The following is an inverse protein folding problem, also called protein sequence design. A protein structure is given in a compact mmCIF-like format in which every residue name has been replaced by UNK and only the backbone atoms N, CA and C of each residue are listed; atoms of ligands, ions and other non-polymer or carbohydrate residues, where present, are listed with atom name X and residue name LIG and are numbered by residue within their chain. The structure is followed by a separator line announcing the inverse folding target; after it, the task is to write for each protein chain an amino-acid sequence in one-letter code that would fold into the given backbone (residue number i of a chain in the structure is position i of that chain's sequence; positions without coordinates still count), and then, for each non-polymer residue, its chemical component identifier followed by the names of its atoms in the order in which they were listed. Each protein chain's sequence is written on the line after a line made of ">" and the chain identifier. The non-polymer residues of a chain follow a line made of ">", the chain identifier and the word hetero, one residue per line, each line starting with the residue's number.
data_IF_257359127694
#
_entry.id   IF_257359127694
#
_cell.length_a   1.000
_cell.length_b   1.000
_cell.length_c   1.000
_cell.angle_alpha   90.00
_cell.angle_beta   90.00
_cell.angle_gamma   90.00
#
_symmetry.space_group_name_H-M   'P 1'
#
loop_
_entity.id
_entity.type
_entity.pdbx_description
1 polymer ?
#
# COMPACT_ATOMS: atom_id res chain seq x y z
N UNK A 1 22.13 1.06 23.06
CA UNK A 1 23.03 1.58 22.82
C UNK A 1 24.23 0.49 22.99
N UNK A 2 23.83 -0.16 23.23
CA UNK A 2 24.99 -1.69 23.01
C UNK A 2 25.35 -2.01 21.82
N UNK A 3 24.31 -2.02 20.78
CA UNK A 3 25.50 -2.90 19.68
C UNK A 3 26.12 -1.40 18.61
N UNK A 4 26.20 -0.15 19.33
CA UNK A 4 27.04 0.75 18.67
C UNK A 4 28.67 0.48 18.15
N UNK A 5 29.28 -0.30 18.81
CA UNK A 5 30.63 -0.66 19.31
C UNK A 5 30.69 -1.73 18.18
N UNK A 6 31.73 -1.15 17.43
CA UNK A 6 32.10 -2.10 16.25
C UNK A 6 32.89 -3.69 17.25
N UNK A 7 33.38 -3.38 18.11
CA UNK A 7 33.63 -4.67 19.13
C UNK A 7 32.90 -5.70 19.52
N UNK A 8 31.69 -5.16 20.35
CA UNK A 8 30.52 -5.83 19.84
C UNK A 8 30.19 -6.13 18.61
N UNK A 9 30.05 -5.99 17.97
CA UNK A 9 29.54 -6.16 16.87
C UNK A 9 30.75 -7.88 15.41
N UNK A 10 31.88 -7.58 15.99
CA UNK A 10 32.87 -8.44 15.81
C UNK A 10 32.76 -9.48 16.74
N UNK A 11 32.29 -9.18 17.97
CA UNK A 11 31.91 -10.65 19.29
C UNK A 11 30.93 -11.68 19.08
N UNK A 12 29.79 -10.29 18.41
CA UNK A 12 28.24 -11.36 18.37
C UNK A 12 28.64 -12.45 16.81
N UNK A 13 29.51 -11.46 15.76
CA UNK A 13 29.80 -12.48 14.27
C UNK A 13 30.63 -13.46 14.62
N UNK A 14 31.89 -13.53 15.85
CA UNK A 14 32.78 -14.31 15.57
C UNK A 14 32.71 -15.51 16.28
N UNK A 15 31.36 -14.97 17.49
CA UNK A 15 30.49 -16.02 18.14
C UNK A 15 29.45 -16.70 17.30
N UNK A 16 29.01 -16.06 15.98
CA UNK A 16 27.91 -17.06 15.44
C UNK A 16 26.54 -17.01 16.20
N UNK A 17 26.19 -15.68 17.35
CA UNK A 17 25.02 -15.52 17.60
C UNK A 17 23.95 -15.57 17.01
N UNK A 18 24.13 -15.31 15.25
CA UNK A 18 23.33 -15.53 14.82
C UNK A 18 22.37 -17.01 14.78
N UNK A 19 22.92 -18.14 14.71
CA UNK A 19 22.76 -19.23 15.40
C UNK A 19 21.20 -19.17 15.87
N UNK A 20 21.82 -18.63 17.19
CA UNK A 20 20.34 -18.53 18.53
C UNK A 20 19.82 -17.93 18.08
N UNK A 21 20.03 -16.49 17.53
CA UNK A 21 18.64 -15.39 17.67
C UNK A 21 17.85 -15.47 15.86
N UNK A 22 18.87 -15.59 15.03
CA UNK A 22 17.97 -15.46 13.86
C UNK A 22 16.79 -17.04 13.58
N UNK A 23 16.48 -18.16 14.37
CA UNK A 23 15.35 -18.62 14.29
C UNK A 23 13.66 -17.79 15.10
N UNK A 24 14.65 -16.79 15.68
CA UNK A 24 13.67 -15.69 16.52
C UNK A 24 13.36 -14.43 15.98
N UNK A 25 14.22 -13.93 14.78
CA UNK A 25 13.97 -12.55 14.20
C UNK A 25 13.14 -12.16 13.34
N UNK A 26 12.26 -12.96 12.80
CA UNK A 26 10.75 -12.81 12.92
C UNK A 26 9.96 -12.18 13.66
N UNK A 27 9.82 -12.52 14.90
CA UNK A 27 9.40 -12.78 16.05
C UNK A 27 9.27 -11.79 16.74
N UNK A 28 10.73 -11.24 17.16
CA UNK A 28 11.41 -10.20 17.45
C UNK A 28 10.75 -8.85 16.35
N UNK A 29 11.11 -8.50 14.86
CA UNK A 29 10.84 -8.01 14.10
C UNK A 29 9.38 -7.36 14.47
N UNK A 30 8.13 -8.34 14.23
CA UNK A 30 7.10 -8.67 14.31
C UNK A 30 6.59 -7.64 15.38
N UNK A 31 7.02 -8.13 16.59
CA UNK A 31 6.87 -7.17 18.09
C UNK A 31 7.61 -5.34 18.10
N UNK A 32 8.55 -5.72 17.87
CA UNK A 32 8.90 -4.35 17.57
C UNK A 32 8.08 -3.36 16.68
N UNK A 33 8.11 -3.82 15.46
CA UNK A 33 6.85 -2.76 14.48
C UNK A 33 5.42 -2.80 14.81
N UNK A 34 4.90 -3.79 15.27
CA UNK A 34 3.89 -3.82 16.08
C UNK A 34 3.57 -3.01 17.07
N UNK A 35 4.77 -2.55 17.76
CA UNK A 35 4.94 -1.85 19.20
C UNK A 35 4.63 0.21 18.47
N UNK A 36 5.50 -0.02 17.17
CA UNK A 36 5.71 1.36 16.42
C UNK A 36 4.18 1.58 15.85
N UNK A 37 3.65 0.21 15.44
CA UNK A 37 2.11 0.87 14.84
C UNK A 37 1.09 1.29 15.42
N UNK A 38 1.32 0.51 17.00
CA UNK A 38 0.69 1.19 17.65
C UNK A 38 0.58 2.05 18.60
N UNK A 39 2.09 2.40 18.62
CA UNK A 39 2.02 4.36 19.04
C UNK A 39 1.66 5.21 17.54
N UNK A 40 1.98 5.06 16.68
CA UNK A 40 1.02 5.60 15.32
C UNK A 40 -0.31 5.63 15.69
N UNK A 41 -0.83 4.59 15.77
CA UNK A 41 -2.20 4.43 15.82
C UNK A 41 -2.89 5.28 17.13
N UNK A 42 -1.88 5.68 18.11
CA UNK A 42 -2.65 6.07 19.15
C UNK A 42 -2.46 7.65 19.13
N UNK A 43 -1.72 8.21 17.94
CA UNK A 43 -1.21 9.51 17.62
C UNK A 43 -2.31 9.85 16.84
N UNK A 44 -3.09 8.86 15.94
CA UNK A 44 -3.39 9.36 14.83
C UNK A 44 -5.37 8.52 14.93
N UNK A 45 -5.23 8.76 16.25
CA UNK A 45 -7.26 8.06 16.74
C UNK A 45 -8.00 9.29 15.74
N UNK A 46 -8.15 10.58 16.04
CA UNK A 46 -8.91 11.76 15.77
C UNK A 46 -8.57 11.94 14.08
N UNK A 47 -9.08 10.73 12.95
CA UNK A 47 -9.62 10.93 11.79
C UNK A 47 -10.77 11.23 11.45
N UNK A 48 -10.83 11.67 10.49
CA UNK A 48 -12.45 12.60 9.98
C UNK A 48 -13.14 11.16 9.75
N UNK A 49 -12.99 10.17 9.32
CA UNK A 49 -13.47 8.74 9.09
C UNK A 49 -12.24 7.42 9.75
N UNK A 50 -13.55 7.23 11.11
CA UNK A 50 -12.32 6.02 11.62
C UNK A 50 -13.42 4.98 12.12
N UNK A 51 -13.08 3.63 12.61
CA UNK A 51 -13.70 2.99 12.94
C UNK A 51 -13.20 2.74 14.19
N UNK A 52 -11.90 2.51 14.41
CA UNK A 52 -11.07 2.16 15.70
C UNK A 52 -11.88 2.52 17.17
N UNK A 53 -12.24 1.47 17.99
CA UNK A 53 -11.78 0.31 18.07
C UNK A 53 -12.94 -0.55 17.80
N UNK A 54 -13.27 -1.60 16.80
CA UNK A 54 -14.43 -1.78 16.31
C UNK A 54 -14.40 -3.64 16.32
N UNK A 55 -15.35 -4.53 17.05
CA UNK A 55 -15.25 -5.47 16.63
C UNK A 55 -16.19 -6.15 15.14
N UNK A 56 -16.12 -5.52 14.64
CA UNK A 56 -16.91 -5.98 13.01
C UNK A 56 -15.59 -5.66 12.27
N UNK A 57 -15.21 -6.64 11.74
CA UNK A 57 -13.72 -6.85 10.94
C UNK A 57 -14.49 -7.10 9.87
N UNK A 58 -15.63 -7.07 8.81
CA UNK A 58 -16.08 -7.13 7.31
C UNK A 58 -14.93 -6.01 6.87
N UNK A 59 -14.10 -6.72 5.50
CA UNK A 59 -13.76 -6.29 4.48
C UNK A 59 -14.47 -5.59 3.76
N UNK A 60 -15.65 -5.43 3.69
CA UNK A 60 -16.48 -4.41 2.66
C UNK A 60 -16.78 -3.23 3.90
N UNK A 61 -16.27 -2.98 4.72
CA UNK A 61 -15.86 -1.59 5.71
C UNK A 61 -14.92 -0.62 4.62
N UNK A 62 -13.64 -0.77 3.84
CA UNK A 62 -13.23 -0.20 2.45
C UNK A 62 -14.01 0.66 1.66
N UNK A 63 -15.13 -0.22 1.95
CA UNK A 63 -16.36 0.82 0.70
C UNK A 63 -16.45 1.93 0.83
N UNK A 64 -17.09 2.13 2.30
CA UNK A 64 -17.32 3.35 3.14
C UNK A 64 -16.11 4.28 3.10
N UNK A 65 -14.78 3.80 3.36
CA UNK A 65 -13.73 4.90 3.17
C UNK A 65 -13.67 5.39 1.79
N UNK A 66 -13.52 4.25 0.55
CA UNK A 66 -13.68 4.80 -0.27
C UNK A 66 -15.10 5.78 -0.93
N UNK A 67 -15.88 5.48 -0.27
CA UNK A 67 -17.38 6.82 -0.66
C UNK A 67 -16.41 7.65 0.43
N UNK A 68 -16.49 7.79 0.99
CA UNK A 68 -15.82 8.88 2.06
C UNK A 68 -14.59 9.87 1.02
N UNK A 69 -13.14 9.05 0.94
CA UNK A 69 -12.88 9.76 -0.03
C UNK A 69 -13.86 10.54 -1.47
N UNK A 70 -14.21 9.44 -1.79
CA UNK A 70 -14.92 10.32 -3.76
C UNK A 70 -15.54 11.54 -2.85
N UNK A 71 -16.23 11.39 -1.81
CA UNK A 71 -17.15 12.71 -1.34
C UNK A 71 -16.39 13.99 -1.28
N UNK A 72 -15.39 13.16 -0.14
CA UNK A 72 -14.90 15.15 0.52
C UNK A 72 -13.53 15.43 -0.16
N UNK A 73 -12.68 14.64 -0.73
CA UNK A 73 -11.19 15.02 -1.10
C UNK A 73 -11.49 15.31 -2.56
N UNK A 74 -12.10 14.39 -3.16
CA UNK A 74 -12.03 13.95 -4.80
C UNK A 74 -13.08 15.03 -5.33
N UNK A 75 -14.76 15.03 -5.14
CA UNK A 75 -15.14 16.06 -5.15
C UNK A 75 -15.84 15.73 -6.92
N UNK A 76 -15.73 14.45 -7.41
CA UNK A 76 -15.50 14.75 -9.30
C UNK A 76 -15.05 14.96 -9.54
N UNK A 77 -13.82 15.67 -9.14
CA UNK A 77 -12.54 16.13 -9.93
C UNK A 77 -11.91 14.93 -10.99
N UNK A 78 -11.27 15.01 -12.06
CA UNK A 78 -10.88 14.22 -12.92
C UNK A 78 -9.83 13.74 -12.00
N UNK A 79 -9.55 12.69 -12.21
CA UNK A 79 -8.26 11.63 -11.20
C UNK A 79 -7.67 11.02 -11.83
N UNK A 80 -6.33 10.63 -11.85
CA UNK A 80 -5.89 9.34 -12.10
C UNK A 80 -5.59 8.73 -11.11
N UNK A 81 -6.56 7.05 -11.53
CA UNK A 81 -6.32 6.16 -10.23
C UNK A 81 -5.19 5.21 -10.14
N UNK A 82 -4.74 4.68 -9.93
CA UNK A 82 -3.51 3.68 -10.33
C UNK A 82 -3.55 3.17 -8.77
N UNK A 83 -4.15 1.59 -9.62
CA UNK A 83 -4.28 0.07 -8.27
C UNK A 83 -3.22 -0.61 -8.78
N UNK A 84 -2.33 -1.27 -7.34
CA UNK A 84 -1.15 -1.69 -7.37
C UNK A 84 -1.86 -2.91 -6.81
N UNK A 85 -2.57 -4.44 -7.43
CA UNK A 85 -3.07 -5.61 -7.10
C UNK A 85 -4.67 -5.58 -7.21
N UNK A 86 -4.65 -5.95 -8.53
CA UNK A 86 -6.23 -5.89 -9.04
C UNK A 86 -7.09 -6.81 -8.95
N UNK A 87 -6.33 -8.29 -8.69
CA UNK A 87 -6.99 -9.44 -8.44
C UNK A 87 -8.02 -9.67 -9.90
N UNK A 88 -9.27 -9.54 -8.60
CA UNK A 88 -10.67 -10.01 -9.63
C UNK A 88 -11.70 -8.93 -9.65
N UNK A 89 -10.39 -7.38 -9.57
CA UNK A 89 -11.06 -6.06 -9.67
C UNK A 89 -12.11 -5.45 -9.04
N UNK A 90 -11.98 -5.96 -7.74
CA UNK A 90 -13.08 -5.51 -6.75
C UNK A 90 -13.21 -3.75 -6.68
N UNK A 91 -12.15 -3.69 -5.83
CA UNK A 91 -11.72 -2.56 -5.67
C UNK A 91 -11.52 -1.67 -7.46
N UNK A 92 -10.94 -1.98 -8.19
CA UNK A 92 -10.88 -1.52 -9.27
C UNK A 92 -12.26 -0.69 -10.02
N UNK A 93 -13.33 -1.96 -9.92
CA UNK A 93 -14.30 -1.76 -10.65
C UNK A 93 -15.37 -0.98 -9.80
N UNK A 94 -15.36 -0.82 -8.35
CA UNK A 94 -15.96 0.16 -7.34
C UNK A 94 -15.31 1.53 -7.87
N UNK A 95 -14.64 1.28 -7.99
CA UNK A 95 -13.64 2.88 -8.13
C UNK A 95 -14.23 3.70 -9.96
N UNK A 96 -14.15 2.77 -11.12
CA UNK A 96 -14.22 2.98 -12.26
C UNK A 96 -15.92 3.54 -12.40
N UNK A 97 -17.05 2.45 -11.18
CA UNK A 97 -18.04 2.67 -11.09
C UNK A 97 -18.66 3.70 -10.30
N UNK A 98 -18.04 4.08 -9.48
CA UNK A 98 -18.58 5.25 -8.50
C UNK A 98 -18.18 7.02 -9.07
N UNK A 99 -16.55 6.56 -9.63
CA UNK A 99 -16.15 8.11 -9.88
C UNK A 99 -16.62 8.11 -11.52
N UNK A 100 -17.34 9.03 -11.79
CA UNK A 100 -18.23 9.33 -13.29
C UNK A 100 -17.70 10.31 -13.77
N UNK A 101 -16.75 11.19 -13.34
CA UNK A 101 -15.70 12.09 -14.44
C UNK A 101 -15.03 11.65 -15.43
N UNK A 102 -15.58 11.97 -16.26
CA UNK A 102 -15.38 11.43 -17.78
C UNK A 102 -13.75 11.62 -17.96
N UNK A 103 -13.15 12.74 -18.02
CA UNK A 103 -11.87 12.64 -17.70
C UNK A 103 -10.80 12.17 -16.91
N UNK A 104 -11.37 11.25 -16.07
CA UNK A 104 -10.61 10.63 -15.55
C UNK A 104 -10.17 9.01 -16.20
N UNK A 105 -8.64 9.04 -15.63
CA UNK A 105 -8.08 7.89 -15.99
C UNK A 105 -8.14 6.86 -15.33
N UNK A 106 -7.62 4.90 -15.14
CA UNK A 106 -7.74 4.37 -14.17
C UNK A 106 -6.85 3.14 -14.68
N UNK A 107 -5.73 2.70 -14.19
CA UNK A 107 -4.30 1.90 -14.11
C UNK A 107 -4.17 1.23 -13.85
N UNK A 108 -4.43 -0.12 -13.41
CA UNK A 108 -4.54 -1.23 -12.99
C UNK A 108 -3.34 -2.23 -13.50
N UNK A 109 -2.64 -2.46 -12.29
CA UNK A 109 -1.30 -3.14 -12.71
C UNK A 109 -1.52 -4.41 -11.39
N UNK A 110 -1.15 -5.86 -12.61
CA UNK A 110 -1.29 -6.91 -11.90
C UNK A 110 -0.52 -7.82 -12.37
N UNK A 111 0.35 -9.09 -11.54
CA UNK A 111 0.98 -9.86 -12.33
C UNK A 111 -0.38 -10.67 -13.44
N UNK A 112 -1.57 -10.65 -12.59
CA UNK A 112 -2.57 -11.82 -12.55
C UNK A 112 -2.63 -13.50 -12.39
N UNK A 113 -1.09 -13.58 -12.15
CA UNK A 113 -0.75 -14.74 -11.98
C UNK A 113 -0.49 -15.28 -10.09
N UNK A 114 -0.84 -14.38 -9.50
CA UNK A 114 -0.28 -14.71 -8.34
C UNK A 114 0.36 -13.87 -7.76
N UNK A 115 0.60 -14.27 -6.05
CA UNK A 115 1.47 -13.50 -5.29
C UNK A 115 3.27 -13.83 -6.23
N UNK A 116 4.26 -12.76 -6.08
CA UNK A 116 5.48 -13.11 -7.01
C UNK A 116 6.49 -13.74 -6.03
N UNK A 117 6.37 -13.71 -4.54
CA UNK A 117 6.99 -14.15 -3.23
C UNK A 117 6.13 -14.45 -2.13
N UNK A 118 6.42 -15.33 -1.03
CA UNK A 118 5.20 -16.28 -0.15
C UNK A 118 5.27 -14.63 0.79
N UNK A 119 3.95 -14.49 1.06
CA UNK A 119 3.70 -14.01 2.13
C UNK A 119 2.97 -14.54 3.41
N UNK A 120 3.35 -15.02 4.28
CA UNK A 120 3.30 -15.18 5.51
C UNK A 120 2.97 -17.13 5.75
N UNK A 121 1.36 -16.95 5.56
CA UNK A 121 0.86 -18.49 5.14
C UNK A 121 0.96 -18.41 3.74
N UNK A 122 0.29 -17.51 3.20
CA UNK A 122 0.37 -17.70 1.44
C UNK A 122 1.32 -17.67 0.68
N UNK A 123 1.91 -18.74 -0.29
CA UNK A 123 2.51 -18.73 -1.10
C UNK A 123 2.92 -18.05 -2.46
N UNK A 124 3.87 -18.25 -3.34
CA UNK A 124 4.44 -17.63 -4.25
C UNK A 124 3.13 -18.56 -5.40
N UNK A 125 2.53 -17.73 -6.14
CA UNK A 125 0.97 -17.79 -7.27
C UNK A 125 0.05 -17.94 -6.19
N UNK A 126 0.03 -17.90 -4.85
CA UNK A 126 -1.23 -17.68 -4.51
C UNK A 126 -2.30 -16.59 -5.06
N UNK A 127 -3.64 -16.29 -4.70
CA UNK A 127 -4.21 -15.11 -5.27
C UNK A 127 -4.05 -14.69 -6.66
N UNK A 128 -3.88 -16.55 -7.37
CA UNK A 128 -4.05 -16.34 -9.15
C UNK A 128 -5.68 -16.46 -9.10
N UNK A 129 -5.87 -15.58 -10.39
CA UNK A 129 -7.55 -15.37 -10.91
C UNK A 129 -7.25 -16.14 -12.27
N UNK A 130 -6.58 -17.02 -12.41
CA UNK A 130 -6.49 -18.01 -14.22
C UNK A 130 -5.44 -17.31 -14.89
N UNK A 131 -4.52 -16.38 -14.76
CA UNK A 131 -3.71 -15.56 -15.84
C UNK A 131 -4.38 -14.94 -16.51
N UNK A 132 -5.50 -14.78 -16.62
CA UNK A 132 -6.72 -13.74 -16.97
C UNK A 132 -6.44 -12.40 -16.57
N UNK A 133 -5.95 -11.25 -17.88
CA UNK A 133 -5.87 -9.94 -17.61
C UNK A 133 -7.71 -9.48 -17.44
N UNK A 134 -7.67 -8.76 -16.75
CA UNK A 134 -9.54 -8.28 -16.50
C UNK A 134 -9.48 -7.07 -18.05
N UNK A 135 -10.79 -7.43 -18.45
CA UNK A 135 -11.33 -6.10 -19.65
C UNK A 135 -12.75 -5.68 -19.26
N UNK A 136 -12.31 -4.37 -19.64
CA UNK A 136 -13.77 -3.13 -19.84
C UNK A 136 -14.02 -2.80 -21.03
N UNK A 137 -14.80 -2.67 -21.38
CA UNK A 137 -16.02 -1.60 -21.66
C UNK A 137 -15.45 -0.27 -22.20
N UNK A 138 -15.10 0.32 -20.71
CA UNK A 138 -15.04 1.33 -20.15
C UNK A 138 -13.53 2.58 -20.95
N UNK A 139 -13.64 3.10 -21.74
CA UNK A 139 -12.41 3.71 -21.86
C UNK A 139 -11.21 4.37 -21.55
N UNK A 140 -12.04 4.61 -19.85
CA UNK A 140 -11.39 5.39 -18.97
C UNK A 140 -10.02 4.22 -18.50
N UNK A 141 -10.36 2.89 -18.35
CA UNK A 141 -9.53 1.93 -17.72
C UNK A 141 -8.37 0.85 -18.83
N UNK A 142 -7.48 0.79 -18.35
CA UNK A 142 -6.17 0.28 -18.72
C UNK A 142 -5.51 -0.45 -17.66
N UNK A 143 -5.55 -2.22 -18.43
CA UNK A 143 -4.76 -2.76 -17.46
C UNK A 143 -3.35 -3.41 -17.92
N UNK A 144 -2.54 -3.33 -16.63
CA UNK A 144 -0.75 -3.44 -17.42
C UNK A 144 0.02 -5.17 -16.77
N UNK A 145 -0.12 -6.11 -17.56
CA UNK A 145 0.31 -7.63 -16.52
C UNK A 145 1.35 -7.41 -16.40
N UNK A 146 1.99 -7.79 -15.35
CA UNK A 146 3.23 -8.36 -14.84
C UNK A 146 3.79 -7.89 -13.83
N UNK A 147 4.95 -8.01 -13.10
CA UNK A 147 5.15 -7.35 -11.90
C UNK A 147 5.32 -5.95 -12.28
N UNK A 148 5.23 -5.28 -10.54
CA UNK A 148 5.48 -3.68 -11.12
C UNK A 148 6.70 -3.21 -11.33
N UNK A 149 8.01 -3.87 -11.08
CA UNK A 149 9.01 -3.61 -11.59
C UNK A 149 9.18 -3.67 -13.28
N UNK A 150 8.36 -4.49 -13.92
CA UNK A 150 8.26 -4.59 -15.50
C UNK A 150 7.58 -3.68 -15.99
N UNK A 151 6.87 -3.04 -15.56
CA UNK A 151 5.42 -2.26 -15.95
C UNK A 151 5.00 -0.71 -15.54
N UNK A 152 5.48 -0.57 -14.37
CA UNK A 152 5.44 1.07 -13.71
C UNK A 152 6.62 1.65 -14.64
N UNK A 153 7.93 1.58 -14.71
CA UNK A 153 8.59 2.29 -15.57
C UNK A 153 8.59 2.46 -16.96
N UNK A 154 7.94 1.39 -17.45
CA UNK A 154 7.42 2.12 -18.66
C UNK A 154 6.37 2.70 -18.68
N UNK A 155 5.26 2.62 -18.55
CA UNK A 155 3.91 3.40 -18.19
C UNK A 155 4.07 5.01 -17.82
N UNK A 156 5.17 5.34 -17.02
CA UNK A 156 5.64 6.34 -16.22
C UNK A 156 6.36 7.22 -17.27
N UNK A 157 6.66 6.58 -18.77
CA UNK A 157 7.79 6.99 -19.44
C UNK A 157 6.17 8.03 -20.34
N UNK A 158 5.73 7.81 -20.39
CA UNK A 158 4.41 8.77 -21.32
C UNK A 158 2.92 8.90 -20.12
N UNK A 159 3.44 8.47 -19.05
CA UNK A 159 2.37 9.22 -17.81
C UNK A 159 2.61 10.72 -17.81
N UNK A 160 1.85 11.61 -18.06
CA UNK A 160 1.63 13.10 -17.67
C UNK A 160 0.26 13.30 -16.38
N UNK A 161 0.95 13.61 -15.67
CA UNK A 161 0.46 13.66 -14.24
C UNK A 161 -0.11 15.44 -13.94
N UNK A 162 -1.07 15.74 -14.82
CA UNK A 162 -1.82 16.96 -14.77
C UNK A 162 -3.48 16.88 -13.92
N UNK A 163 -3.58 15.64 -13.32
CA UNK A 163 -4.61 15.40 -12.37
C UNK A 163 -4.20 14.82 -10.75
N UNK A 164 -5.46 14.97 -10.40
CA UNK A 164 -5.08 14.05 -9.02
C UNK A 164 -4.94 12.57 -8.80
N UNK A 165 -3.51 12.44 -8.52
CA UNK A 165 -3.36 11.22 -8.30
C UNK A 165 -4.14 10.27 -7.17
N UNK A 166 -4.75 9.11 -7.30
CA UNK A 166 -5.38 8.42 -6.27
C UNK A 166 -4.65 6.95 -6.30
N UNK A 167 -3.74 6.59 -5.51
CA UNK A 167 -3.06 5.52 -5.51
C UNK A 167 -3.73 4.29 -4.76
N UNK A 168 -4.05 3.43 -5.15
CA UNK A 168 -4.48 2.44 -4.26
C UNK A 168 -3.43 0.90 -3.87
N UNK A 169 -2.65 0.42 -3.07
CA UNK A 169 -1.70 -0.41 -2.51
C UNK A 169 -2.69 -1.57 -2.02
N UNK A 170 -2.61 -2.41 -3.10
CA UNK A 170 -3.42 -3.65 -2.40
C UNK A 170 -2.14 -4.50 -3.28
N UNK A 171 -0.87 -4.63 -2.76
CA UNK A 171 0.24 -5.43 -2.79
C UNK A 171 1.01 -6.60 -2.03
N UNK A 172 0.19 -6.54 -0.78
CA UNK A 172 0.42 -7.32 0.40
C UNK A 172 2.05 -6.83 0.48
N UNK A 173 3.11 -6.99 -0.35
CA UNK A 173 4.50 -7.52 0.14
C UNK A 173 5.14 -5.81 -0.07
N UNK A 174 5.94 -5.97 1.20
CA UNK A 174 6.74 -5.07 1.46
C UNK A 174 7.43 -4.29 0.33
N UNK A 175 8.52 -5.57 -0.34
CA UNK A 175 9.28 -4.83 -1.90
C UNK A 175 7.87 -4.93 -2.92
N UNK A 176 6.97 -5.02 -2.84
CA UNK A 176 6.37 -4.46 -3.80
C UNK A 176 5.84 -2.94 -3.88
N UNK A 177 5.06 -2.82 -2.22
CA UNK A 177 4.61 -1.32 -1.71
C UNK A 177 6.17 -0.12 -1.71
N UNK A 178 7.21 -0.62 -1.21
CA UNK A 178 7.83 0.01 -0.86
C UNK A 178 8.39 0.32 -2.40
N UNK A 179 8.52 -0.25 -3.64
CA UNK A 179 9.08 -0.51 -4.77
C UNK A 179 8.50 0.82 -5.62
N UNK A 180 6.64 0.62 -5.53
CA UNK A 180 6.02 1.45 -5.89
C UNK A 180 6.27 2.73 -5.11
N UNK A 181 6.13 2.71 -3.95
CA UNK A 181 5.79 4.05 -3.71
C UNK A 181 7.27 5.02 -3.55
N UNK A 182 8.54 4.79 -4.17
CA UNK A 182 10.09 4.80 -4.22
C UNK A 182 9.78 5.32 -5.74
N UNK A 183 9.09 4.17 -6.61
CA UNK A 183 9.17 4.61 -8.20
C UNK A 183 8.07 5.87 -8.28
N UNK A 184 6.66 6.36 -7.38
CA UNK A 184 6.05 6.89 -8.14
C UNK A 184 6.17 8.25 -7.04
N UNK A 185 7.48 8.51 -6.29
CA UNK A 185 7.84 9.25 -5.34
C UNK A 185 8.10 10.98 -6.38
N UNK A 186 8.67 11.38 -7.46
CA UNK A 186 8.77 11.87 -8.15
C UNK A 186 7.42 12.50 -8.90
N UNK A 187 6.67 11.46 -9.00
CA UNK A 187 4.93 11.92 -9.64
C UNK A 187 4.33 12.66 -8.26
N UNK A 188 4.55 12.74 -6.95
CA UNK A 188 4.00 12.80 -6.21
C UNK A 188 3.53 14.02 -5.88
N UNK A 189 2.27 14.96 -5.79
CA UNK A 189 2.38 16.04 -5.33
C UNK A 189 1.12 16.63 -4.34
N UNK A 190 1.46 17.69 -3.80
CA UNK A 190 0.50 17.78 -2.35
C UNK A 190 -1.10 17.83 -3.08
N UNK A 191 -1.86 17.27 -2.22
CA UNK A 191 -3.36 16.89 -2.45
C UNK A 191 -3.76 15.39 -2.98
N UNK A 192 -2.41 14.59 -3.41
CA UNK A 192 -2.63 13.72 -4.06
C UNK A 192 -2.77 12.32 -2.71
N UNK A 193 -3.60 11.52 -3.36
CA UNK A 193 -4.51 10.21 -1.88
C UNK A 193 -3.74 8.86 -2.36
N UNK A 194 -2.85 8.24 -1.02
CA UNK A 194 -2.94 6.84 -1.21
C UNK A 194 -3.58 5.92 -0.32
N UNK A 195 -3.97 5.18 -0.82
CA UNK A 195 -4.55 4.40 0.01
C UNK A 195 -3.62 3.00 -0.09
N UNK A 196 -3.87 2.36 1.32
CA UNK A 196 -3.48 1.28 1.62
C UNK A 196 -4.42 -0.06 2.22
N UNK A 197 -4.32 -0.92 1.90
CA UNK A 197 -5.40 -2.28 1.97
C UNK A 197 -4.84 -3.06 2.91
N UNK A 198 -3.72 -3.56 3.46
CA UNK A 198 -3.16 -4.14 4.87
C UNK A 198 -2.69 -3.30 5.54
N UNK A 199 -2.51 -1.76 5.47
CA UNK A 199 -2.01 -0.66 7.03
C UNK A 199 -1.59 -1.41 8.16
N UNK A 200 -2.22 -2.44 8.70
CA UNK A 200 -2.53 -2.88 9.56
C UNK A 200 -1.00 -3.83 9.95
N UNK A 201 -0.59 -4.36 8.51
CA UNK A 201 0.55 -5.60 8.62
C UNK A 201 1.60 -4.85 9.10
N UNK A 202 2.10 -4.96 10.10
CA UNK A 202 3.56 -4.49 10.67
C UNK A 202 5.10 -4.31 9.85
N UNK A 203 5.31 -5.56 9.54
CA UNK A 203 6.45 -5.65 8.52
C UNK A 203 6.45 -5.73 7.32
N UNK A 204 4.91 -5.13 6.49
CA UNK A 204 4.87 -5.15 5.45
C UNK A 204 4.38 -3.29 4.71
N UNK A 205 3.07 -3.57 4.66
CA UNK A 205 2.94 -1.87 4.59
C UNK A 205 3.58 -0.78 5.45
N UNK A 206 2.75 -1.01 6.98
CA UNK A 206 3.13 -0.13 7.32
C UNK A 206 5.16 0.28 7.36
N UNK A 207 5.38 -0.55 7.62
CA UNK A 207 7.16 -0.92 7.19
C UNK A 207 7.60 0.16 5.83
N UNK A 208 7.54 -0.30 4.98
CA UNK A 208 7.14 0.10 3.75
C UNK A 208 7.33 1.80 3.58
N UNK A 209 5.68 1.98 4.50
CA UNK A 209 5.33 3.74 4.32
C UNK A 209 6.01 4.03 5.23
N UNK A 210 6.56 3.35 6.52
CA UNK A 210 7.51 4.66 7.43
C UNK A 210 8.87 4.61 6.63
N UNK A 211 9.58 3.55 5.84
CA UNK A 211 10.57 3.77 5.40
C UNK A 211 10.79 4.74 4.18
N UNK A 212 9.78 4.80 3.43
CA UNK A 212 9.35 5.97 2.06
C UNK A 212 9.52 6.95 3.06
N UNK A 213 8.52 7.39 3.50
CA UNK A 213 8.51 8.58 4.40
C UNK A 213 9.64 9.37 5.33
N UNK A 214 10.56 8.67 5.96
CA UNK A 214 11.88 8.74 6.24
C UNK A 214 12.74 8.77 5.56
N UNK A 215 12.66 8.57 4.69
CA UNK A 215 13.79 8.17 3.45
C UNK A 215 13.57 9.16 2.56
N UNK A 216 12.40 9.34 1.56
CA UNK A 216 12.30 10.88 0.78
C UNK A 216 11.94 11.93 1.33
N UNK A 217 11.34 12.24 2.41
CA UNK A 217 10.99 13.42 3.48
C UNK A 217 9.82 13.70 3.08
N UNK A 218 8.88 12.41 2.38
CA UNK A 218 7.33 12.69 2.55
C UNK A 218 6.64 12.66 3.26
N UNK A 219 6.07 14.12 3.55
CA UNK A 219 5.01 14.06 4.71
C UNK A 219 3.27 13.34 3.69
N UNK A 220 2.90 12.66 4.77
CA UNK A 220 1.74 11.36 4.09
C UNK A 220 1.00 11.92 5.36
N UNK A 221 -0.28 12.49 5.82
CA UNK A 221 -1.26 13.08 6.66
C UNK A 221 -2.26 11.75 6.59
N UNK A 222 -2.66 10.80 7.38
CA UNK A 222 -3.89 10.60 7.42
C UNK A 222 -5.07 10.67 7.52
N UNK A 223 -5.74 10.70 6.55
CA UNK A 223 -7.21 11.16 6.35
C UNK A 223 -8.16 10.02 6.81
N UNK A 224 -8.21 8.82 6.35
CA UNK A 224 -9.16 8.06 6.93
C UNK A 224 -8.71 6.73 7.10
N UNK A 225 -9.37 5.87 8.05
CA UNK A 225 -9.25 4.72 8.31
C UNK A 225 -10.54 3.73 8.56
N UNK A 226 -10.40 2.37 7.94
CA UNK A 226 -11.45 1.93 8.71
C UNK A 226 -11.44 0.19 9.08
N UNK A 227 -11.57 -0.58 9.09
CA UNK A 227 -11.19 -1.80 10.13
C UNK A 227 -10.44 -2.02 10.66
N UNK A 228 -10.15 -1.01 11.53
CA UNK A 228 -9.09 -1.15 13.13
C UNK A 228 -7.52 -0.53 11.81
N UNK A 229 -7.93 0.52 11.06
CA UNK A 229 -7.01 0.40 10.19
C UNK A 229 -6.42 -0.50 9.50
N UNK A 230 -6.86 -1.87 8.88
CA UNK A 230 -7.01 -2.33 7.56
C UNK A 230 -6.29 -1.24 6.67
N UNK A 231 -7.60 -0.70 6.37
CA UNK A 231 -7.35 0.22 5.45
C UNK A 231 -6.86 1.85 5.88
N UNK A 232 -6.37 2.18 5.00
CA UNK A 232 -6.25 3.32 5.75
C UNK A 232 -5.63 4.28 4.72
N UNK A 233 -6.29 5.67 4.29
CA UNK A 233 -5.94 6.55 3.66
C UNK A 233 -4.98 7.80 4.27
N UNK A 234 -4.11 8.14 2.97
CA UNK A 234 -3.07 9.37 3.36
C UNK A 234 -3.73 10.34 2.28
N UNK A 235 -3.19 11.63 2.28
CA UNK A 235 -3.17 12.23 1.92
C UNK A 235 -1.60 12.96 1.73
N UNK A 236 -0.62 13.18 0.23
CA UNK A 236 0.04 14.28 0.56
C UNK A 236 0.47 15.37 0.89
N UNK A 237 1.13 16.31 1.67
CA UNK A 237 1.56 17.51 1.78
C UNK A 237 2.23 18.47 1.83
#
# INVERSE_FOLDING_TARGET
>A
MLFRSQKTKAIFSWLRLHVIIEPFSGFFLNLAYLSKQSKWISEHRDLPYNDFFSGDRSRDKRLGLYQFLNTEFIKNNPINYLEFGVANGGSFYWWLNHHKNVDSKFHGFDTFSGLPEDWGHFKKGDMNNGNEMLQTTDTRASFYQGLFQQTLPGFLKTFYNNKLMVIHMDADLYSSTLFTLTTLAPFLKKGDIILFDEFCVPTHEFLAVKNFTESYYINLQPVGASNNYLFTAFQVH
#
